data_IF_830330372601
#
_entry.id   IF_830330372601
#
_cell.length_a   1.000
_cell.length_b   1.000
_cell.length_c   1.000
_cell.angle_alpha   90.00
_cell.angle_beta   90.00
_cell.angle_gamma   90.00
#
_symmetry.space_group_name_H-M   'P 1'
#
loop_
_entity.id
_entity.type
_entity.pdbx_description
1 polymer ?
#
# COMPACT_ATOMS: atom_id res chain seq x y z
N UNK A 1 -2.34 16.90 -5.94
CA UNK A 1 -0.90 15.89 -5.11
C UNK A 1 -1.94 14.94 -4.47
N UNK A 2 -1.29 13.31 -4.32
CA UNK A 2 -1.60 12.24 -3.41
C UNK A 2 -1.40 13.19 -1.81
N UNK A 3 -0.60 13.59 -1.58
CA UNK A 3 -0.40 13.69 -0.17
C UNK A 3 -1.19 14.78 0.35
N UNK A 4 -1.74 15.86 -0.04
CA UNK A 4 -2.51 17.10 0.29
C UNK A 4 -4.21 15.88 -0.18
N UNK A 5 -4.23 15.18 -0.46
CA UNK A 5 -5.67 14.37 -0.75
C UNK A 5 -5.18 13.19 0.77
N UNK A 6 -4.66 12.73 1.09
CA UNK A 6 -4.54 11.63 2.08
C UNK A 6 -4.20 12.32 3.44
N UNK A 7 -3.69 13.28 3.61
CA UNK A 7 -3.34 14.35 4.47
C UNK A 7 -5.22 14.88 5.29
N UNK A 8 -5.89 14.79 4.50
CA UNK A 8 -7.81 15.56 4.87
C UNK A 8 -8.25 14.83 5.50
N UNK A 9 -8.26 13.31 5.24
CA UNK A 9 -8.20 11.80 5.71
C UNK A 9 -7.70 11.81 7.23
N UNK A 10 -9.14 11.29 8.27
CA UNK A 10 -8.75 10.86 9.39
C UNK A 10 -8.61 9.72 9.77
N UNK A 11 -8.19 9.50 9.79
CA UNK A 11 -7.27 7.52 10.60
C UNK A 11 -6.50 6.89 9.58
N UNK A 12 -5.62 6.16 10.17
CA UNK A 12 -4.21 5.91 9.32
C UNK A 12 -5.34 4.76 8.26
N UNK A 13 -6.11 4.08 9.10
CA UNK A 13 -6.90 2.95 7.85
C UNK A 13 -7.76 3.87 6.72
N UNK A 14 -8.52 4.42 7.04
CA UNK A 14 -8.92 5.44 5.92
C UNK A 14 -8.14 5.91 5.00
N UNK A 15 -6.89 6.44 5.40
CA UNK A 15 -5.97 6.61 4.67
C UNK A 15 -5.36 5.33 3.90
N UNK A 16 -5.26 4.47 4.37
CA UNK A 16 -4.64 2.84 3.24
C UNK A 16 -5.43 2.95 2.56
N UNK A 17 -6.98 2.63 2.67
CA UNK A 17 -8.05 2.29 2.05
C UNK A 17 -8.07 3.35 0.81
N UNK A 18 -7.79 4.33 0.84
CA UNK A 18 -7.92 5.97 -0.19
C UNK A 18 -6.63 5.89 -1.29
N UNK A 19 -5.83 5.24 -0.19
CA UNK A 19 -4.43 5.11 -1.23
C UNK A 19 -4.05 4.07 -2.30
N UNK A 20 -4.77 3.34 -1.71
CA UNK A 20 -5.08 1.73 -2.64
C UNK A 20 -5.70 2.17 -3.37
N UNK A 21 -7.44 2.70 -3.33
CA UNK A 21 -8.20 3.04 -5.15
C UNK A 21 -7.77 3.90 -5.22
N UNK A 22 -7.19 4.64 -5.00
CA UNK A 22 -6.30 6.05 -5.91
C UNK A 22 -5.25 5.20 -6.65
N UNK A 23 -4.61 4.82 -6.03
CA UNK A 23 -3.99 3.91 -6.81
C UNK A 23 -4.30 3.07 -8.28
N UNK A 24 -5.10 2.18 -7.58
CA UNK A 24 -5.70 1.33 -8.54
C UNK A 24 -6.76 2.10 -9.92
N UNK A 25 -6.64 3.43 -9.83
CA UNK A 25 -7.68 4.21 -10.84
C UNK A 25 -6.82 5.46 -11.34
N UNK A 26 -5.26 5.69 -10.84
CA UNK A 26 -4.79 6.33 -11.40
C UNK A 26 -4.26 5.95 -12.17
N UNK A 27 -3.81 4.33 -12.46
CA UNK A 27 -2.81 3.53 -13.47
C UNK A 27 -4.25 2.83 -14.20
N UNK A 28 -5.37 2.65 -15.25
CA UNK A 28 -5.51 1.45 -16.06
C UNK A 28 -4.58 0.31 -15.64
N UNK A 29 -5.17 -0.41 -15.07
CA UNK A 29 -4.71 -1.83 -14.31
C UNK A 29 -3.30 -1.80 -14.58
N UNK A 30 -2.10 -1.43 -13.64
CA UNK A 30 -0.77 -1.12 -14.36
C UNK A 30 -0.41 -2.75 -13.55
N UNK A 31 -1.17 -3.74 -12.97
CA UNK A 31 -1.14 -5.13 -12.37
C UNK A 31 -1.26 -5.69 -14.41
N UNK A 32 -2.13 -5.82 -14.71
CA UNK A 32 -2.78 -6.07 -16.33
C UNK A 32 -1.39 -5.70 -17.16
N UNK A 33 -0.34 -4.68 -17.32
CA UNK A 33 0.42 -4.22 -18.28
C UNK A 33 1.45 -4.84 -17.54
N UNK A 34 1.59 -4.84 -16.40
CA UNK A 34 3.32 -5.60 -16.10
C UNK A 34 2.96 -7.33 -15.90
N UNK A 35 2.08 -7.66 -15.91
CA UNK A 35 1.61 -9.40 -16.61
C UNK A 35 1.85 -9.47 -17.44
N UNK A 36 1.00 -8.67 -18.36
CA UNK A 36 1.34 -8.93 -19.89
C UNK A 36 2.68 -8.82 -20.45
N UNK A 37 3.24 -7.39 -20.07
CA UNK A 37 5.32 -7.62 -20.56
C UNK A 37 5.80 -8.95 -19.67
N UNK A 38 5.32 -9.29 -18.67
CA UNK A 38 6.24 -10.29 -18.42
C UNK A 38 5.80 -11.78 -18.79
N UNK A 39 4.92 -12.04 -19.64
CA UNK A 39 4.33 -13.06 -20.56
C UNK A 39 5.18 -12.90 -22.00
N UNK A 40 4.72 -11.60 -22.50
CA UNK A 40 4.91 -10.98 -24.03
C UNK A 40 6.24 -10.85 -24.37
N UNK A 41 7.23 -9.97 -23.31
CA UNK A 41 8.28 -9.94 -23.57
C UNK A 41 9.11 -9.74 -22.00
N UNK A 42 9.68 -10.97 -21.48
CA UNK A 42 10.76 -11.33 -20.25
C UNK A 42 11.62 -10.52 -20.28
N UNK A 43 12.56 -10.00 -21.30
CA UNK A 43 13.93 -9.50 -21.24
C UNK A 43 13.58 -7.94 -21.08
N UNK A 44 12.79 -7.23 -21.68
CA UNK A 44 12.51 -5.95 -21.54
C UNK A 44 11.92 -5.49 -20.13
N UNK A 45 10.97 -6.58 -19.82
CA UNK A 45 10.57 -6.45 -18.12
C UNK A 45 11.73 -6.66 -17.66
N UNK A 46 12.53 -7.57 -17.67
CA UNK A 46 13.76 -7.84 -16.34
C UNK A 46 14.65 -6.68 -17.02
N UNK A 47 14.85 -5.76 -17.61
CA UNK A 47 15.38 -4.30 -18.06
C UNK A 47 14.81 -3.86 -17.32
N UNK A 48 13.00 -3.00 -17.34
CA UNK A 48 12.85 -2.07 -16.74
C UNK A 48 12.36 -2.33 -15.32
N UNK A 49 12.03 -3.68 -15.36
CA UNK A 49 11.62 -4.20 -13.75
C UNK A 49 12.74 -4.08 -13.06
N UNK A 50 14.13 -4.14 -13.33
CA UNK A 50 14.94 -4.37 -12.40
C UNK A 50 15.75 -3.18 -11.54
N UNK A 51 15.34 -2.08 -12.15
CA UNK A 51 15.86 -0.87 -12.03
C UNK A 51 14.31 -0.14 -11.24
N UNK A 52 13.48 -0.14 -12.07
CA UNK A 52 11.94 0.12 -11.63
C UNK A 52 11.03 -0.37 -10.33
N UNK A 53 11.87 -2.04 -10.15
CA UNK A 53 10.79 -2.37 -8.99
C UNK A 53 11.62 -2.49 -7.93
N UNK A 54 13.18 -2.39 -7.97
CA UNK A 54 14.28 -2.02 -6.52
C UNK A 54 13.90 -0.94 -5.64
N UNK A 55 13.57 0.39 -6.90
CA UNK A 55 12.93 1.55 -6.01
C UNK A 55 11.50 1.40 -5.58
N UNK A 56 10.63 0.91 -5.69
CA UNK A 56 9.40 0.37 -6.02
C UNK A 56 8.68 0.74 -4.37
N UNK A 57 9.38 -0.14 -3.41
CA UNK A 57 8.95 -0.76 -2.26
C UNK A 57 9.55 0.15 -1.51
N UNK A 58 10.97 0.91 -1.45
CA UNK A 58 11.60 1.91 -0.92
C UNK A 58 10.85 3.37 -1.05
N UNK A 59 10.42 3.79 -2.08
CA UNK A 59 9.42 5.11 -2.63
C UNK A 59 8.25 4.96 -1.95
N UNK A 60 7.78 3.64 -1.73
CA UNK A 60 6.20 3.50 -1.01
C UNK A 60 6.60 3.97 0.89
N UNK A 61 7.69 3.07 0.88
CA UNK A 61 7.90 3.13 2.74
C UNK A 61 7.96 4.38 2.86
N UNK A 62 8.83 4.99 2.19
CA UNK A 62 9.21 6.94 2.69
C UNK A 62 7.69 7.30 2.44
N UNK A 63 6.94 7.21 1.33
CA UNK A 63 6.15 7.90 0.88
C UNK A 63 4.53 7.39 2.48
N UNK A 64 4.81 6.24 2.85
CA UNK A 64 3.77 6.16 3.94
C UNK A 64 4.51 6.46 5.47
N UNK A 65 5.57 6.07 5.49
CA UNK A 65 6.54 6.50 6.53
C UNK A 65 6.06 7.44 7.46
N UNK A 66 5.36 8.86 6.96
CA UNK A 66 4.52 10.49 7.14
C UNK A 66 3.22 9.90 8.10
N UNK A 67 2.72 9.16 7.62
CA UNK A 67 1.36 8.78 8.30
C UNK A 67 1.63 7.80 9.74
N UNK A 68 2.21 6.72 9.27
CA UNK A 68 2.75 5.72 10.36
C UNK A 68 3.34 6.51 11.31
N UNK A 69 4.22 7.95 11.28
CA UNK A 69 4.72 9.36 12.46
C UNK A 69 3.49 9.31 13.01
N UNK A 70 2.53 9.97 12.09
CA UNK A 70 1.24 10.19 12.70
C UNK A 70 0.34 9.63 13.52
N UNK A 71 0.32 8.32 12.96
CA UNK A 71 -0.72 7.28 13.09
C UNK A 71 0.00 7.06 15.25
N UNK A 72 1.37 6.71 15.13
CA UNK A 72 2.02 6.62 16.35
C UNK A 72 1.66 7.64 17.26
N UNK A 73 1.73 8.73 16.68
CA UNK A 73 1.88 10.15 17.62
C UNK A 73 0.52 9.96 18.19
N UNK A 74 -0.48 10.03 17.47
CA UNK A 74 -2.41 10.16 17.68
C UNK A 74 -2.60 8.59 18.91
N UNK A 75 -1.57 8.02 19.02
CA UNK A 75 -2.13 6.40 19.70
C UNK A 75 -2.91 5.51 18.67
N UNK A 76 -2.74 5.91 17.23
CA UNK A 76 -3.68 4.93 16.62
C UNK A 76 -2.42 3.50 16.23
N UNK A 77 -1.24 3.17 16.68
CA UNK A 77 -0.25 2.10 15.93
C UNK A 77 0.65 2.05 17.41
N UNK A 78 1.19 1.30 17.94
CA UNK A 78 1.97 0.69 19.38
C UNK A 78 3.19 1.41 19.39
N UNK A 79 3.34 2.74 20.28
CA UNK A 79 3.96 3.53 20.84
C UNK A 79 5.42 3.60 20.55
N UNK A 80 6.31 1.77 20.31
CA UNK A 80 7.11 1.54 20.12
C UNK A 80 7.51 1.10 18.90
N UNK A 81 6.77 0.80 17.91
CA UNK A 81 7.00 0.61 16.65
C UNK A 81 7.58 1.53 15.74
N UNK A 82 8.78 0.76 15.09
CA UNK A 82 9.65 0.82 14.61
C UNK A 82 9.09 1.28 13.44
N UNK A 83 9.15 2.74 13.05
CA UNK A 83 8.56 3.23 11.62
C UNK A 83 8.92 2.40 10.41
N UNK A 84 10.32 2.67 9.64
CA UNK A 84 11.13 2.30 8.75
C UNK A 84 10.70 0.71 8.66
N UNK A 85 11.05 -0.18 9.65
CA UNK A 85 10.05 -1.65 9.23
C UNK A 85 9.13 -1.95 8.84
N UNK A 86 7.87 -0.72 9.99
CA UNK A 86 6.95 -1.29 9.63
C UNK A 86 6.33 -0.44 8.21
N UNK A 87 6.85 0.78 7.90
CA UNK A 87 6.85 1.67 6.84
C UNK A 87 6.92 0.28 5.44
N UNK A 88 8.11 -0.55 5.28
CA UNK A 88 8.33 -1.62 4.43
C UNK A 88 7.23 -2.70 4.30
N UNK A 89 6.85 -2.83 5.63
CA UNK A 89 5.70 -3.73 5.70
C UNK A 89 4.02 -3.56 5.13
N UNK A 90 4.26 -2.25 5.36
CA UNK A 90 2.97 -1.45 4.59
C UNK A 90 3.20 -1.51 3.19
N UNK A 91 4.10 -0.79 2.75
CA UNK A 91 4.31 -0.81 1.16
C UNK A 91 3.89 -2.02 0.42
N UNK A 92 4.72 -3.05 1.12
CA UNK A 92 4.41 -4.56 0.60
C UNK A 92 3.10 -5.34 0.46
N UNK A 93 2.57 -4.96 1.85
CA UNK A 93 0.84 -4.98 1.66
C UNK A 93 -0.06 -4.26 1.02
N UNK A 94 0.29 -3.32 0.64
CA UNK A 94 -0.86 -2.57 0.14
C UNK A 94 -0.59 -3.14 -1.29
N UNK A 95 0.86 -2.80 -1.74
CA UNK A 95 1.20 -3.13 -3.36
C UNK A 95 0.66 -4.22 -3.37
N UNK A 96 0.47 -5.48 -2.38
CA UNK A 96 -0.34 -6.54 -2.95
C UNK A 96 -1.41 -6.56 -3.25
N UNK A 97 -2.52 -5.56 -2.19
CA UNK A 97 -4.18 -5.54 -2.22
C UNK A 97 -4.24 -4.51 -3.88
N UNK A 98 -3.62 -3.74 -4.13
CA UNK A 98 -3.37 -2.74 -5.15
C UNK A 98 -2.93 -3.55 -6.47
N UNK A 99 -2.61 -4.14 -6.09
CA UNK A 99 -1.62 -5.29 -7.77
C UNK A 99 -2.42 -6.70 -7.91
N UNK A 100 -3.00 -7.49 -6.70
CA UNK A 100 -3.25 -8.78 -6.49
C UNK A 100 -4.72 -9.13 -6.65
N UNK A 101 -5.41 -9.56 -7.70
CA UNK A 101 -7.11 -10.16 -7.82
C UNK A 101 -7.02 -11.04 -6.44
N UNK A 102 -7.76 -10.98 -5.33
CA UNK A 102 -8.49 -11.73 -4.95
C UNK A 102 -9.83 -12.78 -5.05
N UNK A 103 -9.82 -13.61 -4.60
CA UNK A 103 -11.27 -14.42 -4.56
C UNK A 103 -12.31 -14.32 -3.62
N UNK A 104 -12.25 -13.14 -2.70
CA UNK A 104 -12.73 -13.28 -1.18
C UNK A 104 -12.93 -11.25 -1.61
N UNK A 105 -11.80 -10.81 -1.50
CA UNK A 105 -12.02 -9.00 -1.13
C UNK A 105 -12.10 -8.74 -2.95
N UNK A 106 -13.12 -8.40 -2.72
CA UNK A 106 -13.30 -7.20 -3.88
C UNK A 106 -12.68 -5.63 -3.56
N UNK A 107 -11.05 -5.32 -4.18
CA UNK A 107 -10.67 -4.73 -3.79
C UNK A 107 -11.14 -2.86 -4.51
N UNK A 108 -11.84 -3.23 -5.40
CA UNK A 108 -12.78 -1.90 -5.81
C UNK A 108 -13.86 -1.32 -4.95
N UNK A 109 -14.29 -2.51 -3.94
CA UNK A 109 -15.72 -1.78 -3.03
C UNK A 109 -14.81 -1.22 -2.05
N UNK A 110 -14.81 -0.14 -1.54
CA UNK A 110 -14.10 0.35 -0.33
C UNK A 110 -14.37 0.43 0.75
N UNK A 111 -15.71 -0.40 1.12
CA UNK A 111 -16.45 -0.74 2.46
C UNK A 111 -15.61 -2.35 2.88
N UNK A 112 -16.10 -2.82 1.78
CA UNK A 112 -15.13 -4.64 1.65
C UNK A 112 -13.72 -4.01 1.91
N UNK A 113 -13.08 -3.62 1.42
CA UNK A 113 -11.44 -2.77 1.84
C UNK A 113 -11.11 -2.55 3.12
N UNK A 114 -11.95 -1.70 3.44
CA UNK A 114 -11.76 -0.65 4.68
C UNK A 114 -12.04 -1.91 6.15
N UNK A 115 -13.34 -2.82 5.68
CA UNK A 115 -13.11 -4.04 6.87
C UNK A 115 -12.51 -4.80 6.99
N UNK A 116 -11.65 -4.95 5.69
CA UNK A 116 -10.28 -6.09 5.52
C UNK A 116 -9.12 -5.57 6.24
N UNK A 117 -8.55 -4.33 5.87
CA UNK A 117 -7.88 -3.00 6.79
C UNK A 117 -7.58 -2.95 7.96
N UNK A 118 -9.35 -3.16 8.46
CA UNK A 118 -9.40 -2.75 10.33
C UNK A 118 -8.79 -4.42 10.46
N UNK A 119 -9.13 -5.48 9.95
CA UNK A 119 -9.50 -6.75 10.62
C UNK A 119 -8.42 -7.44 10.45
N UNK A 120 -7.29 -7.10 9.83
CA UNK A 120 -5.56 -7.55 9.42
C UNK A 120 -4.65 -6.89 9.25
N UNK A 121 -4.79 -5.59 9.02
CA UNK A 121 -3.85 -4.71 8.37
C UNK A 121 -3.79 -3.66 10.31
N UNK A 122 -4.40 -3.12 10.41
CA UNK A 122 -4.38 -2.42 11.54
C UNK A 122 -4.19 -3.00 12.72
N UNK A 123 -4.55 -4.18 13.21
CA UNK A 123 -4.16 -5.03 14.21
C UNK A 123 -2.79 -5.48 14.18
N UNK A 124 -2.28 -5.64 13.11
CA UNK A 124 -0.41 -5.66 12.91
C UNK A 124 0.50 -4.88 13.46
N UNK A 125 -0.04 -3.68 13.04
CA UNK A 125 0.52 -2.68 13.73
C UNK A 125 -0.07 -2.06 15.44
N UNK A 126 -0.66 -2.10 15.72
CA UNK A 126 -0.73 -2.64 17.30
C UNK A 126 -0.38 -3.10 18.19
N UNK A 127 0.03 -4.53 16.84
CA UNK A 127 0.73 -5.35 18.27
C UNK A 127 1.92 -4.62 18.42
N UNK A 128 1.93 -5.62 19.53
CA UNK A 128 3.65 -4.91 20.76
C UNK A 128 4.83 -5.46 19.47
N UNK A 129 5.55 -4.67 19.06
CA UNK A 129 6.56 -5.01 18.18
C UNK A 129 7.91 -5.95 18.66
#
# INVERSE_FOLDING_TARGET
DAHAMLASIEGLDNQIVTGIQHGRTAHDDPGALLMKLRVEEPDEFAACAGAGVQGLVPDLADFWSRYLVAARDNGEIHPDTDVDDAAEWIARVILSLATMPGQRLDANNADELLAHVRRYVMPGLKAQP
#
